data_IF_630525558078
#
_entry.id   IF_630525558078
#
_cell.length_a   1.000
_cell.length_b   1.000
_cell.length_c   1.000
_cell.angle_alpha   90.00
_cell.angle_beta   90.00
_cell.angle_gamma   90.00
#
_symmetry.space_group_name_H-M   'P 1'
#
loop_
_entity.id
_entity.type
_entity.pdbx_description
1 polymer ?
#
# COMPACT_ATOMS: atom_id res chain seq x y z
N UNK A 1 -17.16 60.48 -70.43
CA UNK A 1 -17.07 59.22 -71.10
C UNK A 1 -17.53 58.06 -70.67
N UNK A 2 -18.35 58.12 -71.00
CA UNK A 2 -19.42 56.59 -70.72
C UNK A 2 -19.48 55.77 -71.45
N UNK A 3 -19.35 54.31 -70.74
CA UNK A 3 -18.95 53.16 -71.25
C UNK A 3 -19.67 52.11 -70.76
N UNK A 4 -21.00 52.32 -71.66
CA UNK A 4 -22.15 50.87 -71.16
C UNK A 4 -21.68 49.50 -71.52
N UNK A 5 -21.26 48.23 -70.70
CA UNK A 5 -20.67 47.70 -70.36
C UNK A 5 -22.35 46.49 -70.89
N UNK A 6 -22.42 45.84 -71.73
CA UNK A 6 -23.28 45.00 -71.78
C UNK A 6 -23.34 43.23 -70.67
N UNK A 7 -25.18 43.46 -69.99
CA UNK A 7 -24.90 42.11 -68.99
C UNK A 7 -25.61 40.83 -70.07
N UNK A 8 -23.98 39.77 -70.29
CA UNK A 8 -24.84 38.84 -70.79
C UNK A 8 -25.72 38.07 -69.74
N UNK A 9 -26.60 37.29 -69.97
CA UNK A 9 -27.45 36.22 -69.59
C UNK A 9 -26.24 34.85 -69.81
N UNK A 10 -26.23 34.67 -68.58
CA UNK A 10 -25.67 33.33 -68.37
C UNK A 10 -26.94 32.39 -68.38
N UNK A 11 -27.32 31.25 -69.14
CA UNK A 11 -28.47 30.49 -69.37
C UNK A 11 -27.05 28.86 -68.36
N UNK A 12 -27.72 28.81 -67.21
CA UNK A 12 -27.72 28.11 -66.60
C UNK A 12 -28.52 27.15 -66.82
N UNK A 13 -28.10 25.63 -66.84
CA UNK A 13 -28.69 24.89 -67.00
C UNK A 13 -29.40 23.84 -66.22
N UNK A 14 -30.92 23.84 -65.85
CA UNK A 14 -31.92 23.42 -64.87
C UNK A 14 -30.96 21.95 -64.04
N UNK A 15 -30.08 21.74 -63.68
CA UNK A 15 -29.65 20.63 -61.97
C UNK A 15 -31.23 19.89 -62.13
N UNK A 16 -31.28 18.91 -62.58
CA UNK A 16 -32.29 17.97 -62.28
C UNK A 16 -32.15 17.59 -60.51
N UNK A 17 -32.97 17.99 -59.91
CA UNK A 17 -32.61 17.54 -58.17
C UNK A 17 -32.91 15.79 -58.70
N UNK A 18 -31.75 15.48 -58.26
CA UNK A 18 -31.51 13.75 -57.67
C UNK A 18 -32.26 14.00 -56.71
N UNK A 19 -33.59 13.28 -56.60
CA UNK A 19 -34.08 12.92 -55.32
C UNK A 19 -33.36 12.16 -54.74
N UNK A 20 -32.51 12.41 -53.88
CA UNK A 20 -32.20 11.54 -52.89
C UNK A 20 -32.60 11.15 -52.12
N UNK A 21 -33.09 9.75 -52.30
CA UNK A 21 -33.75 8.76 -51.27
C UNK A 21 -33.31 8.79 -50.17
N UNK A 22 -33.53 9.68 -48.84
CA UNK A 22 -33.25 9.47 -47.63
C UNK A 22 -33.25 7.98 -46.84
N UNK A 23 -31.93 7.84 -47.17
CA UNK A 23 -31.72 6.34 -46.38
C UNK A 23 -32.45 6.58 -45.08
N UNK A 24 -33.51 5.78 -44.53
CA UNK A 24 -34.19 5.50 -43.45
C UNK A 24 -33.61 5.12 -42.47
N UNK A 25 -32.37 6.25 -41.48
CA UNK A 25 -31.84 5.72 -40.68
C UNK A 25 -32.44 4.65 -39.75
N UNK A 26 -31.85 3.47 -40.06
CA UNK A 26 -32.76 2.65 -38.52
C UNK A 26 -32.39 3.45 -37.52
N UNK A 27 -33.62 3.83 -36.60
CA UNK A 27 -33.46 3.99 -35.63
C UNK A 27 -33.38 2.87 -34.68
N UNK A 28 -32.07 3.10 -33.89
CA UNK A 28 -31.48 2.41 -33.17
C UNK A 28 -32.41 1.99 -32.12
N UNK A 29 -32.69 0.45 -31.35
CA UNK A 29 -33.93 0.17 -30.65
C UNK A 29 -33.38 0.95 -29.57
N UNK A 30 -34.62 1.61 -29.22
CA UNK A 30 -34.21 3.01 -27.84
C UNK A 30 -34.82 1.99 -26.46
N UNK A 31 -33.56 1.10 -26.07
CA UNK A 31 -33.97 0.53 -24.60
C UNK A 31 -33.97 1.08 -23.72
N UNK A 32 -35.19 1.33 -23.20
CA UNK A 32 -35.58 2.00 -21.81
C UNK A 32 -35.08 1.15 -20.97
N UNK A 33 -34.35 1.64 -20.15
CA UNK A 33 -34.05 0.47 -18.72
C UNK A 33 -34.46 1.60 -17.80
N UNK A 34 -35.41 0.06 -17.10
CA UNK A 34 -36.11 0.88 -15.81
C UNK A 34 -35.46 0.24 -15.10
N UNK A 35 -35.13 1.12 -14.15
CA UNK A 35 -33.89 0.80 -12.69
C UNK A 35 -35.20 1.26 -11.80
N UNK A 36 -35.57 -0.44 -10.68
CA UNK A 36 -36.70 -0.57 -9.97
C UNK A 36 -36.15 0.55 -8.62
N UNK A 37 -35.14 0.67 -8.30
CA UNK A 37 -34.60 1.13 -7.13
C UNK A 37 -33.33 1.90 -7.62
N UNK A 38 -33.52 3.55 -7.85
CA UNK A 38 -32.52 4.22 -8.38
C UNK A 38 -31.49 4.61 -7.18
N UNK A 39 -32.55 4.55 -5.93
CA UNK A 39 -32.02 5.30 -4.72
C UNK A 39 -30.57 3.98 -4.26
N UNK A 40 -30.81 3.15 -4.77
CA UNK A 40 -30.02 2.17 -3.92
C UNK A 40 -28.74 1.77 -4.62
N UNK A 41 -29.21 1.91 -6.19
CA UNK A 41 -28.49 1.49 -6.69
C UNK A 41 -27.30 2.70 -7.32
N UNK A 42 -27.45 3.89 -6.63
CA UNK A 42 -26.70 5.18 -6.42
C UNK A 42 -25.52 5.27 -5.11
N UNK A 43 -26.32 4.64 -3.95
CA UNK A 43 -25.81 4.02 -3.27
C UNK A 43 -24.88 3.31 -2.83
N UNK A 44 -24.65 2.37 -4.06
CA UNK A 44 -23.92 0.97 -4.04
C UNK A 44 -23.02 1.44 -5.15
N UNK A 45 -23.21 2.37 -6.19
CA UNK A 45 -22.39 2.99 -7.28
C UNK A 45 -21.34 3.57 -6.48
N UNK A 46 -21.71 4.75 -5.08
CA UNK A 46 -21.03 5.42 -4.79
C UNK A 46 -20.45 4.93 -3.44
N UNK A 47 -20.61 3.54 -2.75
CA UNK A 47 -19.87 2.57 -2.06
C UNK A 47 -18.79 2.30 -2.26
N UNK A 48 -18.91 1.39 -3.53
CA UNK A 48 -18.18 0.99 -4.48
C UNK A 48 -17.14 1.62 -4.79
N UNK A 49 -17.45 2.93 -5.23
CA UNK A 49 -16.59 4.32 -5.15
C UNK A 49 -15.35 4.78 -4.42
N UNK A 50 -16.37 4.92 -3.16
CA UNK A 50 -15.56 4.73 -1.75
C UNK A 50 -14.43 4.28 -1.51
N UNK A 51 -14.54 2.84 -1.77
CA UNK A 51 -14.04 1.53 -1.80
C UNK A 51 -12.86 1.34 -2.48
N UNK A 52 -12.80 2.20 -4.02
CA UNK A 52 -11.98 2.22 -4.76
C UNK A 52 -11.18 3.59 -3.82
N UNK A 53 -11.55 4.19 -3.72
CA UNK A 53 -10.64 5.95 -3.14
C UNK A 53 -9.91 5.32 -2.17
N UNK A 54 -10.20 4.12 -1.10
CA UNK A 54 -10.03 3.86 0.07
C UNK A 54 -8.60 3.30 -0.50
N UNK A 55 -9.22 2.23 -1.24
CA UNK A 55 -7.50 1.44 -2.07
C UNK A 55 -6.70 2.29 -2.54
N UNK A 56 -6.88 3.10 -3.50
CA UNK A 56 -6.14 4.25 -4.44
C UNK A 56 -5.30 4.76 -3.46
N UNK A 57 -5.97 5.44 -2.27
CA UNK A 57 -5.03 5.80 -0.80
C UNK A 57 -4.30 5.15 0.10
N UNK A 58 -4.72 3.71 0.13
CA UNK A 58 -3.94 3.00 0.98
C UNK A 58 -2.45 2.96 -0.14
N UNK A 59 -2.97 2.50 -1.36
CA UNK A 59 -1.50 1.86 -2.22
C UNK A 59 -1.12 2.98 -2.51
N UNK A 60 -1.17 4.11 -2.60
CA UNK A 60 0.05 5.88 -2.14
C UNK A 60 1.01 5.41 -1.34
N UNK A 61 0.14 5.31 -0.09
CA UNK A 61 1.21 5.19 1.05
C UNK A 61 2.17 3.89 0.90
N UNK A 62 1.32 2.70 0.73
CA UNK A 62 2.39 1.84 -0.11
C UNK A 62 3.13 1.49 -0.32
N UNK A 63 2.87 1.97 -1.80
CA UNK A 63 4.34 2.89 -2.85
C UNK A 63 5.50 3.14 -2.00
N UNK A 64 4.94 4.29 -1.19
CA UNK A 64 6.44 5.57 -0.91
C UNK A 64 6.99 4.04 0.61
N UNK A 65 6.53 3.57 1.48
CA UNK A 65 7.09 2.56 2.11
C UNK A 65 7.87 1.51 1.08
N UNK A 66 7.29 0.62 -0.36
CA UNK A 66 8.40 0.17 -0.75
C UNK A 66 8.95 0.80 -1.82
N UNK A 67 9.24 2.13 -1.85
CA UNK A 67 10.32 3.45 -2.48
C UNK A 67 11.42 3.15 -1.16
N UNK A 68 11.15 3.18 -0.15
CA UNK A 68 12.07 3.77 1.14
C UNK A 68 12.58 2.19 1.80
N UNK A 69 12.06 1.22 1.20
CA UNK A 69 12.77 0.08 1.61
C UNK A 69 13.74 -0.55 0.61
N UNK A 70 12.99 -0.29 -0.83
CA UNK A 70 14.44 -0.24 -1.59
C UNK A 70 15.68 0.63 -1.61
N UNK A 71 15.00 1.63 -1.64
CA UNK A 71 16.59 3.01 -0.97
C UNK A 71 17.10 2.44 0.21
N UNK A 72 16.64 2.07 1.29
CA UNK A 72 17.59 1.36 2.50
C UNK A 72 18.23 0.00 2.26
N UNK A 73 17.97 -0.75 1.65
CA UNK A 73 18.52 -1.94 0.92
C UNK A 73 19.26 -1.59 0.10
N UNK A 74 19.31 -0.65 -0.72
CA UNK A 74 20.31 -0.21 -1.33
C UNK A 74 21.10 0.25 -0.95
N UNK A 75 21.21 1.09 -0.12
CA UNK A 75 22.38 1.51 1.21
C UNK A 75 22.78 0.77 1.64
N UNK A 76 21.99 -0.19 2.32
CA UNK A 76 22.80 -0.69 3.21
C UNK A 76 24.04 -2.21 2.20
N UNK A 77 23.27 -1.98 1.21
CA UNK A 77 24.74 -3.22 0.60
C UNK A 77 25.41 -2.30 0.16
N UNK A 78 25.38 -1.06 -0.15
CA UNK A 78 26.60 -0.22 -0.41
C UNK A 78 27.58 -0.38 0.78
N UNK A 79 26.64 0.03 2.29
CA UNK A 79 27.84 -0.04 3.84
C UNK A 79 28.60 -1.30 3.54
N UNK A 80 27.51 -2.47 3.31
CA UNK A 80 28.05 -3.80 3.59
C UNK A 80 29.16 -4.04 2.71
N UNK A 81 29.40 -3.81 1.09
CA UNK A 81 30.52 -3.90 0.66
C UNK A 81 31.58 -2.84 0.74
N UNK A 82 31.38 -1.53 1.26
CA UNK A 82 32.40 -0.59 1.91
C UNK A 82 33.20 -1.61 2.76
N UNK A 83 32.25 -1.99 3.89
CA UNK A 83 32.64 -2.79 4.79
C UNK A 83 33.85 -3.86 4.71
N UNK A 84 33.24 -4.67 3.94
CA UNK A 84 34.16 -5.78 3.17
C UNK A 84 35.40 -5.35 2.48
N UNK A 85 35.25 -4.35 1.61
CA UNK A 85 36.25 -3.56 1.00
C UNK A 85 37.49 -2.81 2.33
N UNK A 86 36.92 -2.35 3.40
CA UNK A 86 37.88 -2.09 4.51
C UNK A 86 38.33 -2.98 5.18
N UNK A 87 36.96 -4.14 5.49
CA UNK A 87 37.96 -5.33 6.23
C UNK A 87 38.73 -6.21 5.28
N UNK A 88 38.46 -6.48 4.10
CA UNK A 88 40.05 -7.44 2.82
C UNK A 88 40.86 -6.69 2.49
N UNK A 89 40.43 -5.24 2.44
CA UNK A 89 41.56 -4.61 1.44
C UNK A 89 42.62 -3.63 3.01
N UNK A 90 42.27 -3.20 3.67
CA UNK A 90 43.00 -2.52 5.05
C UNK A 90 43.35 -3.56 6.10
N UNK A 91 42.04 -3.73 7.03
CA UNK A 91 42.47 -4.44 8.10
C UNK A 91 42.98 -5.87 7.97
N UNK A 92 43.31 -6.88 7.03
CA UNK A 92 43.59 -7.87 6.83
C UNK A 92 45.00 -8.18 6.62
N UNK A 93 45.66 -7.08 6.10
CA UNK A 93 47.08 -6.77 6.14
C UNK A 93 47.89 -6.24 7.08
N UNK A 94 46.93 -5.91 7.86
CA UNK A 94 47.96 -4.97 9.45
C UNK A 94 47.70 -6.45 10.33
N UNK A 95 46.38 -6.97 10.67
CA UNK A 95 46.27 -8.19 11.36
C UNK A 95 47.22 -9.91 11.14
N UNK A 96 47.74 -10.10 11.85
CA UNK A 96 48.13 -11.16 11.92
C UNK A 96 47.80 -12.65 11.59
N UNK A 97 48.25 -13.36 10.21
CA UNK A 97 46.94 -14.31 9.38
C UNK A 97 47.88 -15.71 10.72
N UNK A 98 47.14 -15.62 11.81
CA UNK A 98 47.03 -16.70 12.66
C UNK A 98 45.98 -17.50 11.83
N UNK A 99 46.18 -18.89 12.72
CA UNK A 99 45.77 -19.96 11.66
C UNK A 99 44.44 -20.36 13.13
N UNK A 100 44.08 -19.37 13.85
CA UNK A 100 42.68 -19.31 14.72
C UNK A 100 41.90 -20.11 14.40
N UNK A 101 41.18 -21.53 14.94
CA UNK A 101 40.64 -22.32 14.34
C UNK A 101 39.25 -21.45 15.03
N UNK A 102 37.73 -21.29 13.73
CA UNK A 102 37.03 -20.70 13.75
C UNK A 102 36.14 -21.51 14.57
N UNK A 103 36.04 -21.19 15.81
CA UNK A 103 34.53 -21.51 17.05
C UNK A 103 33.75 -21.99 16.37
N UNK A 104 33.27 -23.06 15.68
CA UNK A 104 32.12 -23.11 14.98
C UNK A 104 31.12 -22.97 16.12
N UNK A 105 29.61 -22.12 16.53
CA UNK A 105 28.94 -22.41 17.08
C UNK A 105 28.42 -23.58 17.74
N UNK A 106 28.70 -24.34 16.91
CA UNK A 106 28.29 -25.74 17.24
C UNK A 106 28.99 -26.55 18.86
N UNK A 107 30.18 -26.25 18.86
CA UNK A 107 31.04 -26.21 19.80
C UNK A 107 30.30 -26.05 21.27
N UNK A 108 29.34 -25.28 21.77
CA UNK A 108 28.81 -24.77 22.48
C UNK A 108 27.63 -25.61 23.48
N UNK A 109 27.18 -26.77 22.28
CA UNK A 109 26.28 -27.61 22.59
C UNK A 109 26.83 -28.96 23.52
N UNK A 110 27.81 -29.36 23.21
CA UNK A 110 28.87 -30.29 23.70
C UNK A 110 29.56 -30.18 25.21
N UNK A 111 29.41 -29.44 25.74
CA UNK A 111 29.71 -29.57 27.43
C UNK A 111 28.65 -30.19 27.90
N UNK A 112 28.75 -31.39 28.38
CA UNK A 112 27.84 -32.12 29.40
C UNK A 112 26.89 -31.42 30.77
N UNK A 113 26.02 -31.46 30.79
CA UNK A 113 25.39 -30.87 32.20
C UNK A 113 25.57 -32.00 33.27
N UNK A 114 26.52 -31.38 34.41
CA UNK A 114 26.83 -31.47 35.46
C UNK A 114 25.53 -32.45 36.45
N UNK A 115 26.66 -33.52 36.45
CA UNK A 115 25.86 -34.91 37.58
C UNK A 115 24.85 -34.43 38.43
N UNK A 116 23.86 -33.66 38.96
CA UNK A 116 23.45 -32.72 40.18
C UNK A 116 23.21 -34.19 40.68
N UNK A 117 23.58 -34.67 41.45
CA UNK A 117 23.49 -35.59 43.07
C UNK A 117 22.38 -35.61 43.73
N UNK A 118 21.10 -36.18 43.72
CA UNK A 118 19.90 -35.98 44.65
C UNK A 118 19.71 -35.90 45.76
N UNK A 119 19.91 -34.71 46.51
CA UNK A 119 19.73 -34.12 47.56
C UNK A 119 17.96 -33.92 47.69
N UNK A 120 17.41 -34.86 48.70
CA UNK A 120 16.36 -34.78 49.03
C UNK A 120 16.51 -33.37 50.04
N UNK A 121 15.02 -32.47 49.24
CA UNK A 121 14.85 -31.95 50.86
C UNK A 121 12.87 -31.26 50.80
N UNK A 122 12.16 -31.67 52.61
CA UNK A 122 11.62 -31.56 52.67
C UNK A 122 10.09 -30.67 52.47
N UNK A 123 9.44 -30.81 52.00
CA UNK A 123 8.47 -29.50 52.00
C UNK A 123 8.24 -28.57 52.92
N UNK A 124 8.11 -26.81 52.96
CA UNK A 124 7.33 -25.65 53.82
C UNK A 124 6.70 -24.58 53.15
N UNK A 125 5.33 -24.54 52.66
CA UNK A 125 5.00 -23.49 52.63
C UNK A 125 5.07 -22.29 52.70
N UNK A 126 4.56 -21.75 51.16
CA UNK A 126 4.25 -20.08 51.20
C UNK A 126 5.02 -18.54 51.11
N UNK A 127 4.77 -17.77 50.44
CA UNK A 127 3.78 -17.14 49.54
C UNK A 127 3.93 -16.39 48.68
N UNK A 128 3.04 -15.80 47.71
CA UNK A 128 3.48 -15.48 46.24
C UNK A 128 4.08 -14.28 46.10
N UNK A 129 4.77 -14.44 44.27
CA UNK A 129 5.36 -13.53 43.99
C UNK A 129 4.30 -12.48 42.75
N UNK A 130 4.37 -11.32 43.30
CA UNK A 130 3.95 -10.23 42.41
C UNK A 130 4.47 -10.18 40.94
N UNK A 131 3.62 -9.68 40.03
CA UNK A 131 4.01 -9.43 38.82
C UNK A 131 4.56 -8.16 38.81
N UNK A 132 5.63 -8.35 38.40
CA UNK A 132 6.57 -6.62 37.67
C UNK A 132 5.60 -6.38 36.68
N UNK A 133 5.00 -5.08 37.38
CA UNK A 133 4.93 -3.39 36.44
C UNK A 133 5.39 -3.26 35.88
N UNK A 134 5.88 -3.40 34.20
CA UNK A 134 6.42 -2.13 33.53
C UNK A 134 5.37 -1.29 32.88
N UNK A 135 5.56 -0.27 33.67
CA UNK A 135 4.91 1.22 33.28
C UNK A 135 5.51 1.39 32.03
N UNK A 136 4.68 1.12 31.15
CA UNK A 136 5.25 0.99 29.33
C UNK A 136 4.14 2.27 29.20
N UNK A 137 4.74 3.62 28.64
CA UNK A 137 4.07 4.93 28.54
C UNK A 137 2.97 4.61 27.09
N UNK A 138 1.58 4.82 27.35
CA UNK A 138 0.41 4.40 25.87
C UNK A 138 1.14 4.43 24.87
N UNK A 139 1.10 3.58 24.09
CA UNK A 139 1.23 3.25 22.70
C UNK A 139 0.29 4.10 22.11
N UNK A 140 0.99 4.90 20.88
CA UNK A 140 0.16 5.79 20.08
C UNK A 140 -1.45 4.93 19.33
N UNK A 141 -1.54 3.26 19.76
CA UNK A 141 -2.38 2.70 19.31
C UNK A 141 -3.70 2.94 20.48
N UNK A 142 -3.12 2.94 21.65
CA UNK A 142 -4.15 2.97 23.00
C UNK A 142 -4.58 4.34 22.86
N UNK A 143 -3.87 5.40 22.89
CA UNK A 143 -4.78 6.77 22.36
C UNK A 143 -5.36 7.04 21.46
N UNK A 144 -5.14 6.09 19.87
CA UNK A 144 -6.06 5.91 18.92
C UNK A 144 -7.29 5.20 19.76
N UNK A 145 -7.15 3.89 19.89
CA UNK A 145 -8.36 3.35 20.85
C UNK A 145 -9.32 3.97 21.97
N UNK A 146 -8.49 5.17 22.66
CA UNK A 146 -9.76 5.95 23.32
C UNK A 146 -10.50 6.77 22.44
N UNK A 147 -9.67 7.66 21.76
CA UNK A 147 -10.30 8.74 20.48
C UNK A 147 -11.27 7.85 20.41
N UNK A 148 -11.51 6.86 19.11
CA UNK A 148 -12.55 6.13 18.73
C UNK A 148 -13.42 5.69 19.74
N UNK A 149 -13.46 5.45 21.10
CA UNK A 149 -14.43 5.20 21.95
C UNK A 149 -15.10 6.25 22.47
N UNK A 150 -14.68 7.49 22.96
CA UNK A 150 -14.97 9.08 22.26
C UNK A 150 -15.79 9.03 21.71
N UNK A 151 -15.19 9.24 20.13
CA UNK A 151 -16.39 9.06 19.34
C UNK A 151 -17.93 8.76 19.23
N UNK A 152 -17.69 6.91 19.62
CA UNK A 152 -18.47 6.23 19.71
C UNK A 152 -19.79 6.50 20.43
N UNK A 153 -19.23 6.74 21.52
CA UNK A 153 -20.01 7.57 22.89
C UNK A 153 -20.81 8.49 22.28
N UNK A 154 -20.29 9.89 22.11
CA UNK A 154 -20.75 10.55 20.96
C UNK A 154 -21.69 10.57 20.21
N UNK A 155 -21.37 9.54 19.34
CA UNK A 155 -22.74 9.20 18.60
C UNK A 155 -23.60 8.38 18.52
N UNK A 156 -23.15 7.16 20.18
CA UNK A 156 -24.75 7.01 20.55
C UNK A 156 -25.48 7.61 21.45
N UNK A 157 -24.88 8.72 21.58
CA UNK A 157 -25.82 9.99 22.63
C UNK A 157 -26.76 11.11 21.63
N UNK A 158 -26.18 10.87 19.65
CA UNK A 158 -26.96 11.70 18.80
C UNK A 158 -28.05 10.84 18.30
N UNK A 159 -28.29 9.33 18.84
CA UNK A 159 -29.34 8.54 18.50
C UNK A 159 -30.79 8.65 19.40
#
# INVERSE_FOLDING_TARGET
MSKKKAVRKSSHPAKKARKEKVAQAEKNPEYMVNIQDPKNLRKDVLESLREVIIFMQGYESFRQIQEEKVALFTKLKKEVSELQLLVNNKLRKYLPQGKLRAISREQYIKEEPPKVEKVEIVPKTAPPVEPVEKEMAPSDLEQLEGQLRDIERELQGLR
#
